data_IF_140780985880
#
_entry.id   IF_140780985880
#
_cell.length_a   1.000
_cell.length_b   1.000
_cell.length_c   1.000
_cell.angle_alpha   90.00
_cell.angle_beta   90.00
_cell.angle_gamma   90.00
#
_symmetry.space_group_name_H-M   'P 1'
#
loop_
_entity.id
_entity.type
_entity.pdbx_description
1 polymer ?
#
# COMPACT_ATOMS: atom_id res chain seq x y z
N UNK A 1 50.81 48.16 13.24
CA UNK A 1 49.57 47.47 14.09
C UNK A 1 48.32 47.50 13.01
N UNK A 2 48.28 46.33 12.22
CA UNK A 2 47.79 45.14 12.70
C UNK A 2 46.16 44.99 13.32
N UNK A 3 45.27 44.41 12.43
CA UNK A 3 43.58 44.38 13.14
C UNK A 3 42.76 45.40 12.70
N UNK A 4 41.68 45.62 12.27
CA UNK A 4 40.57 44.28 12.32
C UNK A 4 39.48 45.22 11.19
N UNK A 5 39.23 43.84 10.15
CA UNK A 5 38.16 43.05 10.01
C UNK A 5 36.69 43.14 10.97
N UNK A 6 35.95 43.08 10.26
CA UNK A 6 35.18 42.23 8.89
C UNK A 6 33.70 42.85 8.93
N UNK A 7 32.79 41.95 7.62
CA UNK A 7 31.41 42.17 7.73
C UNK A 7 30.94 41.42 8.86
N UNK A 8 29.88 42.27 9.29
CA UNK A 8 28.78 41.14 10.03
C UNK A 8 27.62 41.67 9.18
N UNK A 9 27.38 41.21 8.19
CA UNK A 9 26.14 40.67 7.09
C UNK A 9 25.67 39.58 6.49
N UNK A 10 24.39 38.65 7.13
CA UNK A 10 23.81 37.20 6.98
C UNK A 10 24.61 36.19 7.50
N UNK A 11 23.54 36.07 8.78
CA UNK A 11 23.46 34.54 8.83
C UNK A 11 22.40 34.65 10.08
N UNK A 12 20.97 35.08 9.36
CA UNK A 12 19.67 34.95 9.77
C UNK A 12 18.78 34.39 8.85
N UNK A 13 19.05 33.70 8.07
CA UNK A 13 18.14 32.92 7.02
C UNK A 13 18.54 31.90 6.44
N UNK A 14 19.02 30.21 7.13
CA UNK A 14 19.03 29.53 6.78
C UNK A 14 18.82 28.49 7.76
N UNK A 15 17.77 28.51 8.78
CA UNK A 15 16.94 27.66 9.80
C UNK A 15 15.68 26.69 9.08
N UNK A 16 15.26 27.61 8.39
CA UNK A 16 14.20 26.89 7.38
C UNK A 16 13.74 25.70 6.62
N UNK A 17 15.14 25.58 6.04
CA UNK A 17 15.12 24.98 5.20
C UNK A 17 15.68 23.34 6.11
N UNK A 18 16.13 22.96 6.96
CA UNK A 18 16.74 22.10 7.39
C UNK A 18 16.10 20.89 7.69
N UNK A 19 14.17 21.54 7.56
CA UNK A 19 13.80 20.28 8.45
C UNK A 19 13.04 19.35 6.90
N UNK A 20 13.65 19.56 6.01
CA UNK A 20 12.89 19.01 4.65
C UNK A 20 14.10 17.38 4.01
N UNK A 21 15.15 17.47 4.95
CA UNK A 21 15.96 16.45 4.45
C UNK A 21 16.05 15.04 4.89
N UNK A 22 15.45 14.73 6.34
CA UNK A 22 16.07 13.81 7.05
C UNK A 22 14.72 13.11 7.65
N UNK A 23 13.77 13.43 6.19
CA UNK A 23 12.20 12.41 6.97
C UNK A 23 12.58 11.07 6.37
N UNK A 24 12.55 9.95 7.05
CA UNK A 24 12.56 8.55 6.92
C UNK A 24 11.52 8.17 6.22
N UNK A 25 10.38 8.95 6.38
CA UNK A 25 8.86 8.77 5.99
C UNK A 25 8.21 10.18 5.00
N UNK A 26 7.83 9.30 3.55
CA UNK A 26 7.82 10.38 2.89
C UNK A 26 6.32 10.31 2.44
N UNK A 27 5.60 11.08 2.12
CA UNK A 27 3.89 11.23 2.02
C UNK A 27 3.70 10.35 0.83
N UNK A 28 2.62 10.14 0.53
CA UNK A 28 1.93 9.62 -0.35
C UNK A 28 1.52 10.67 -1.03
N UNK A 29 2.09 11.69 -2.01
CA UNK A 29 1.58 12.39 -3.43
C UNK A 29 0.33 12.25 -4.04
N UNK A 30 -0.85 12.81 -4.00
CA UNK A 30 -2.03 12.99 -4.98
C UNK A 30 -1.80 12.90 -6.54
N UNK A 31 -0.42 12.48 -6.66
CA UNK A 31 -0.22 12.55 -8.65
C UNK A 31 -0.89 11.17 -9.16
N UNK A 32 -1.42 11.30 -9.86
CA UNK A 32 -2.28 10.39 -10.90
C UNK A 32 -1.21 9.67 -11.59
N UNK A 33 -0.96 8.75 -11.29
CA UNK A 33 0.36 7.65 -12.31
C UNK A 33 -0.44 6.59 -12.66
N UNK A 34 -1.45 6.71 -12.91
CA UNK A 34 -2.27 5.28 -13.72
C UNK A 34 -3.39 6.28 -14.50
N UNK A 35 -3.95 5.14 -15.73
CA UNK A 35 -4.83 5.39 -16.55
C UNK A 35 -6.38 5.18 -15.91
N UNK A 36 -6.88 6.21 -16.02
CA UNK A 36 -8.45 6.00 -14.99
C UNK A 36 -9.38 5.42 -16.37
N UNK A 37 -9.29 4.97 -17.61
CA UNK A 37 -10.30 4.24 -18.01
C UNK A 37 -9.63 2.54 -18.06
N UNK A 38 -8.27 2.43 -17.97
CA UNK A 38 -7.96 1.08 -17.55
C UNK A 38 -8.03 1.11 -16.07
N UNK A 39 -8.18 1.87 -14.99
CA UNK A 39 -8.18 1.47 -14.23
C UNK A 39 -9.63 1.08 -13.68
N UNK A 40 -10.89 1.76 -14.22
CA UNK A 40 -11.78 1.16 -14.50
C UNK A 40 -12.28 -0.02 -15.08
N UNK A 41 -12.01 -0.26 -16.10
CA UNK A 41 -11.67 -1.58 -16.58
C UNK A 41 -10.78 -2.97 -15.58
N UNK A 42 -10.05 -2.32 -14.93
CA UNK A 42 -9.24 -3.14 -13.87
C UNK A 42 -10.15 -3.29 -12.69
N UNK A 43 -11.07 -2.90 -12.53
CA UNK A 43 -11.79 -2.94 -11.49
C UNK A 43 -12.83 -3.84 -11.64
N UNK A 44 -13.48 -3.70 -12.76
CA UNK A 44 -14.20 -4.62 -13.39
C UNK A 44 -14.14 -5.99 -12.85
N UNK A 45 -12.76 -6.18 -13.93
CA UNK A 45 -12.21 -7.97 -14.00
C UNK A 45 -11.67 -8.07 -12.29
N UNK A 46 -11.42 -7.30 -11.93
CA UNK A 46 -10.85 -7.32 -10.21
C UNK A 46 -12.14 -8.28 -9.36
N UNK A 47 -13.45 -8.00 -9.72
CA UNK A 47 -14.75 -8.57 -9.47
C UNK A 47 -15.38 -9.52 -9.85
N UNK A 48 -14.54 -9.96 -11.24
CA UNK A 48 -15.36 -10.75 -11.91
C UNK A 48 -14.96 -12.40 -11.94
N UNK A 49 -15.99 -13.12 -10.93
CA UNK A 49 -15.70 -14.27 -10.46
C UNK A 49 -15.34 -15.44 -12.04
N UNK A 50 -15.84 -14.60 -13.10
CA UNK A 50 -15.39 -15.95 -14.53
C UNK A 50 -14.39 -16.07 -14.86
N UNK A 51 -13.55 -15.03 -14.23
CA UNK A 51 -12.03 -15.02 -14.84
C UNK A 51 -11.04 -16.25 -14.12
N UNK A 52 -11.96 -17.10 -13.36
CA UNK A 52 -11.12 -17.70 -12.69
C UNK A 52 -11.83 -19.62 -12.77
N UNK A 53 -11.43 -20.52 -12.74
CA UNK A 53 -12.11 -21.79 -12.95
C UNK A 53 -12.65 -22.16 -11.79
N UNK A 54 -12.39 -21.40 -9.96
CA UNK A 54 -12.78 -21.30 -9.07
C UNK A 54 -14.08 -20.97 -8.52
N UNK A 55 -14.45 -19.92 -9.57
CA UNK A 55 -15.52 -18.76 -9.33
C UNK A 55 -15.33 -17.84 -8.30
N UNK A 56 -13.81 -17.23 -7.91
CA UNK A 56 -13.59 -16.50 -7.21
C UNK A 56 -12.68 -15.14 -7.47
N UNK A 57 -13.24 -14.20 -7.58
CA UNK A 57 -12.78 -12.69 -7.70
C UNK A 57 -11.63 -12.44 -6.58
N UNK A 58 -10.64 -11.65 -7.40
CA UNK A 58 -9.80 -11.30 -6.68
C UNK A 58 -10.83 -9.86 -5.31
N UNK A 59 -11.43 -9.84 -5.23
CA UNK A 59 -12.47 -9.14 -4.39
C UNK A 59 -12.43 -9.98 -3.33
N UNK A 60 -12.58 -11.23 -3.20
CA UNK A 60 -12.64 -12.47 -2.19
C UNK A 60 -11.83 -12.28 -1.19
N UNK A 61 -10.38 -12.16 -1.39
CA UNK A 61 -9.02 -12.16 -0.55
C UNK A 61 -9.19 -11.03 -0.34
N UNK A 62 -9.28 -9.58 -1.02
CA UNK A 62 -8.87 -8.62 -1.50
C UNK A 62 -9.85 -7.59 -0.70
N UNK A 63 -10.47 -7.95 0.40
CA UNK A 63 -11.72 -6.54 0.07
C UNK A 63 -11.98 -5.86 0.37
N UNK A 64 -12.99 -4.89 -0.68
CA UNK A 64 -12.54 -3.29 -0.90
C UNK A 64 -14.38 -3.04 -1.17
N UNK A 65 -15.21 -3.42 -0.27
CA UNK A 65 -16.55 -3.09 0.45
C UNK A 65 -17.04 -3.10 1.57
N UNK A 66 -17.70 -2.17 2.11
CA UNK A 66 -18.03 -2.34 3.33
C UNK A 66 -16.98 -1.83 4.57
N UNK A 67 -16.27 -2.42 5.15
CA UNK A 67 -15.39 -2.15 5.88
C UNK A 67 -13.69 -2.24 5.16
N UNK A 68 -13.39 -1.25 4.17
CA UNK A 68 -12.67 -1.26 3.19
C UNK A 68 -10.93 -1.76 3.63
N UNK A 69 -10.66 -2.90 3.42
CA UNK A 69 -9.50 -3.14 4.65
C UNK A 69 -8.09 -3.83 3.52
N UNK A 70 -8.82 -3.72 2.09
CA UNK A 70 -7.59 -4.73 1.21
C UNK A 70 -7.40 -5.96 1.34
N UNK A 71 -7.69 -6.80 2.33
CA UNK A 71 -7.65 -7.79 2.77
C UNK A 71 -8.73 -8.78 3.50
N UNK A 72 -8.78 -9.88 3.40
CA UNK A 72 -9.81 -10.61 3.93
C UNK A 72 -9.99 -12.16 3.94
N UNK A 73 -9.69 -12.53 5.05
CA UNK A 73 -9.77 -14.35 6.05
C UNK A 73 -10.22 -15.42 4.47
N UNK A 74 -11.34 -15.01 3.81
CA UNK A 74 -11.84 -15.97 2.81
C UNK A 74 -11.12 -16.85 2.51
N UNK A 75 -10.38 -16.78 1.67
CA UNK A 75 -8.95 -17.65 1.20
C UNK A 75 -8.32 -18.33 2.29
N UNK A 76 -8.19 -18.55 3.60
CA UNK A 76 -7.52 -19.29 4.32
C UNK A 76 -6.14 -19.17 4.44
N UNK A 77 -5.75 -18.22 3.82
CA UNK A 77 -4.34 -17.82 3.87
C UNK A 77 -3.78 -16.36 4.12
N UNK A 78 -2.55 -15.72 4.62
CA UNK A 78 -2.66 -14.65 4.84
C UNK A 78 -2.26 -13.74 4.15
N UNK A 79 -3.47 -12.84 3.85
CA UNK A 79 -3.50 -11.94 2.34
C UNK A 79 -3.05 -10.22 2.89
N UNK A 80 -2.12 -9.85 1.99
CA UNK A 80 -1.72 -8.93 2.49
C UNK A 80 -2.71 -7.89 1.75
N UNK A 81 -3.01 -6.28 2.49
CA UNK A 81 -3.82 -5.43 1.55
C UNK A 81 -2.87 -4.99 0.54
N UNK A 82 -4.05 -4.86 -0.34
CA UNK A 82 -3.65 -4.22 -1.70
C UNK A 82 -3.86 -2.92 -1.74
N UNK A 83 -4.52 -1.99 -0.89
CA UNK A 83 -4.45 -0.66 -0.35
C UNK A 83 -2.77 -0.19 -0.14
N UNK A 84 -2.65 0.86 -1.21
CA UNK A 84 -1.01 1.17 -1.97
C UNK A 84 -0.36 0.35 -2.22
N UNK A 85 -0.21 -0.74 -2.53
CA UNK A 85 0.25 -1.94 -3.23
C UNK A 85 1.64 -1.62 -4.30
N UNK A 86 0.95 -0.49 -4.87
CA UNK A 86 1.39 0.01 -5.73
C UNK A 86 2.77 1.12 -5.35
N UNK A 87 3.11 1.56 -4.43
CA UNK A 87 4.39 2.01 -3.94
C UNK A 87 5.33 0.71 -3.17
N UNK A 88 5.07 -0.09 -3.15
CA UNK A 88 6.27 -1.33 -2.81
C UNK A 88 7.32 -1.45 -3.62
N UNK A 89 8.25 -1.27 -3.09
CA UNK A 89 9.78 -1.76 -3.88
C UNK A 89 9.71 -3.42 -4.21
N UNK A 90 9.25 -4.51 -3.63
CA UNK A 90 9.32 -5.41 -3.36
C UNK A 90 7.67 -6.02 -3.35
N UNK A 91 7.47 -6.79 -4.24
CA UNK A 91 5.87 -7.85 -4.11
C UNK A 91 5.81 -8.98 -3.62
N UNK A 92 4.94 -9.77 -3.22
CA UNK A 92 4.61 -11.05 -2.54
C UNK A 92 4.92 -11.25 -1.06
N UNK A 93 4.96 -11.89 -0.48
CA UNK A 93 4.61 -12.20 1.06
C UNK A 93 6.27 -11.96 1.41
N UNK A 94 7.42 -12.45 0.68
CA UNK A 94 8.58 -12.76 0.97
C UNK A 94 9.42 -11.65 0.48
N UNK A 95 9.11 -11.13 -1.02
CA UNK A 95 9.70 -9.88 -1.50
C UNK A 95 10.07 -9.83 -2.16
N UNK A 96 9.68 -11.26 -3.59
CA UNK A 96 10.26 -12.22 -4.34
C UNK A 96 9.91 -11.44 -5.55
N UNK A 97 8.77 -10.67 -5.88
CA UNK A 97 9.02 -10.29 -7.21
C UNK A 97 9.41 -8.63 -7.27
N UNK A 98 9.57 -8.46 -8.43
CA UNK A 98 10.44 -6.63 -8.79
C UNK A 98 9.30 -5.98 -9.83
N UNK A 99 7.94 -6.35 -9.78
CA UNK A 99 7.24 -5.22 -9.86
C UNK A 99 5.92 -6.07 -9.64
N UNK A 100 4.74 -5.11 -9.83
CA UNK A 100 3.24 -5.45 -9.52
C UNK A 100 2.65 -6.73 -10.38
N UNK A 101 2.71 -6.33 -11.86
CA UNK A 101 2.42 -6.96 -12.76
C UNK A 101 2.64 -8.68 -12.64
N UNK A 102 4.37 -8.77 -12.19
CA UNK A 102 4.95 -10.22 -12.40
C UNK A 102 4.07 -10.70 -10.95
N UNK A 103 3.72 -10.33 -9.92
CA UNK A 103 2.98 -10.23 -8.85
C UNK A 103 1.86 -10.47 -9.30
N UNK A 104 0.85 -10.00 -9.66
CA UNK A 104 -0.54 -10.27 -10.22
C UNK A 104 -0.76 -11.51 -10.82
N UNK A 105 1.27 -11.86 -12.06
CA UNK A 105 0.23 -12.97 -13.00
C UNK A 105 0.63 -14.25 -11.79
N UNK A 106 1.79 -13.99 -10.75
CA UNK A 106 1.92 -15.55 -10.11
C UNK A 106 0.78 -15.76 -8.96
N UNK A 107 -0.16 -14.79 -8.40
CA UNK A 107 -1.12 -14.97 -7.86
C UNK A 107 -2.58 -15.52 -9.04
N UNK A 108 -2.66 -15.17 -10.03
CA UNK A 108 -3.65 -15.53 -11.26
C UNK A 108 -3.05 -16.96 -11.51
N UNK A 109 -1.83 -17.44 -11.88
CA UNK A 109 -1.20 -18.96 -12.23
C UNK A 109 -1.72 -20.41 -10.99
N UNK A 110 -1.14 -19.37 -9.78
CA UNK A 110 -1.59 -20.19 -8.40
C UNK A 110 -2.40 -20.60 -8.84
N UNK A 111 -2.63 -22.32 -8.76
CA UNK A 111 -3.33 -23.16 -8.56
C UNK A 111 -4.16 -23.55 -7.21
N UNK A 112 -3.65 -22.76 -5.99
CA UNK A 112 -4.18 -23.26 -4.65
C UNK A 112 -5.04 -21.83 -4.36
N UNK A 113 -4.68 -20.66 -5.29
CA UNK A 113 -5.08 -19.35 -5.05
C UNK A 113 -6.36 -19.11 -6.00
N UNK A 114 -5.95 -19.01 -7.24
CA UNK A 114 -6.66 -18.23 -8.29
C UNK A 114 -7.04 -19.20 -9.41
N UNK A 115 -5.74 -20.22 -9.84
CA UNK A 115 -5.69 -21.31 -10.31
C UNK A 115 -6.18 -20.71 -11.97
N UNK A 116 -5.87 -19.60 -12.71
CA UNK A 116 -6.56 -19.70 -14.21
C UNK A 116 -4.90 -19.25 -14.87
N UNK A 117 -5.13 -18.99 -15.96
CA UNK A 117 -4.22 -18.91 -16.88
C UNK A 117 -4.51 -17.66 -17.85
N UNK A 118 -3.46 -17.42 -18.87
CA UNK A 118 -3.86 -16.27 -20.04
C UNK A 118 -4.64 -16.98 -20.96
N UNK A 119 -4.39 -18.11 -21.20
CA UNK A 119 -5.38 -18.61 -22.05
C UNK A 119 -6.87 -19.01 -21.85
N UNK A 120 -7.43 -19.21 -20.55
CA UNK A 120 -8.58 -19.20 -19.99
C UNK A 120 -9.17 -18.06 -19.58
N UNK A 121 -8.15 -17.01 -18.94
CA UNK A 121 -8.70 -15.32 -19.25
C UNK A 121 -9.02 -14.93 -20.37
N UNK A 122 -8.19 -15.02 -21.82
CA UNK A 122 -8.85 -14.62 -22.71
C UNK A 122 -9.96 -15.33 -23.37
N UNK A 123 -10.31 -16.28 -23.55
CA UNK A 123 -11.63 -17.32 -23.39
C UNK A 123 -12.77 -16.51 -23.15
N UNK A 124 -12.45 -16.64 -21.31
CA UNK A 124 -13.91 -15.95 -20.99
C UNK A 124 -13.71 -14.34 -21.22
N UNK A 125 -13.32 -13.74 -21.01
CA UNK A 125 -13.32 -12.45 -21.40
C UNK A 125 -14.14 -12.05 -23.43
N UNK A 126 -13.35 -12.60 -24.31
CA UNK A 126 -13.75 -13.11 -25.37
C UNK A 126 -15.32 -13.38 -25.25
N UNK A 127 -15.73 -13.98 -24.47
CA UNK A 127 -17.23 -14.61 -24.51
C UNK A 127 -18.28 -13.32 -24.09
N UNK A 128 -17.71 -12.13 -23.54
CA UNK A 128 -18.45 -11.17 -23.10
C UNK A 128 -18.47 -9.78 -24.12
N UNK A 129 -19.37 -9.25 -24.92
CA UNK A 129 -19.30 -8.34 -25.71
C UNK A 129 -18.93 -7.10 -25.50
N UNK A 130 -19.52 -6.27 -24.08
CA UNK A 130 -19.04 -5.66 -23.13
C UNK A 130 -17.45 -5.30 -22.83
N UNK A 131 -16.62 -6.89 -22.75
CA UNK A 131 -15.34 -6.51 -22.69
C UNK A 131 -14.43 -6.58 -23.52
N UNK A 132 -15.08 -7.22 -25.10
CA UNK A 132 -14.70 -7.29 -26.31
C UNK A 132 -14.57 -5.25 -26.58
N UNK A 133 -15.34 -4.68 -26.30
CA UNK A 133 -16.15 -3.10 -26.71
C UNK A 133 -14.84 -2.94 -25.82
N UNK A 134 -14.94 -2.94 -24.71
CA UNK A 134 -13.72 -1.69 -23.75
C UNK A 134 -12.30 -2.52 -24.03
N UNK A 135 -12.10 -3.20 -24.18
CA UNK A 135 -10.31 -2.97 -24.41
C UNK A 135 -10.31 -3.02 -26.33
N UNK A 136 -11.04 -2.88 -26.69
CA UNK A 136 -11.17 -2.24 -28.09
C UNK A 136 -10.93 -0.66 -27.74
N UNK A 137 -12.14 0.10 -27.15
CA UNK A 137 -11.81 1.28 -26.79
C UNK A 137 -10.82 1.65 -26.01
N UNK A 138 -10.28 1.00 -25.26
CA UNK A 138 -9.14 1.41 -24.63
C UNK A 138 -8.05 1.47 -24.82
N UNK A 139 -7.09 0.09 -25.56
CA UNK A 139 -6.62 -0.35 -26.07
C UNK A 139 -5.97 -0.15 -27.65
N UNK A 140 -6.97 0.00 -28.10
CA UNK A 140 -7.13 0.49 -29.64
C UNK A 140 -7.06 -0.84 -30.82
N UNK A 141 -7.41 -2.22 -29.83
CA UNK A 141 -7.37 -2.94 -30.72
C UNK A 141 -8.30 -4.52 -30.15
N UNK A 142 -8.78 -4.59 -31.19
CA UNK A 142 -9.71 -5.79 -30.85
C UNK A 142 -9.30 -7.17 -30.57
N UNK A 143 -7.99 -7.21 -30.30
CA UNK A 143 -6.91 -8.39 -29.69
C UNK A 143 -6.66 -8.18 -28.16
N UNK A 144 -7.88 -8.95 -27.62
CA UNK A 144 -7.30 -9.15 -25.99
C UNK A 144 -6.39 -9.78 -25.67
N UNK A 145 -5.46 -9.22 -25.23
CA UNK A 145 -3.67 -10.31 -24.98
C UNK A 145 -3.83 -9.91 -23.35
N UNK A 146 -3.30 -11.13 -23.09
CA UNK A 146 -2.77 -11.03 -21.16
C UNK A 146 -1.95 -10.07 -20.89
N UNK A 147 -1.01 -9.47 -21.66
CA UNK A 147 -0.64 -8.16 -21.02
C UNK A 147 -1.55 -7.32 -20.48
N UNK A 148 -2.76 -7.05 -21.55
CA UNK A 148 -3.35 -5.90 -21.10
C UNK A 148 -4.27 -6.28 -20.48
N UNK A 149 -4.76 -7.59 -20.06
CA UNK A 149 -5.59 -7.97 -18.83
C UNK A 149 -4.68 -7.55 -17.45
N UNK A 150 -3.44 -7.97 -17.61
CA UNK A 150 -2.38 -7.68 -16.23
C UNK A 150 -2.08 -6.06 -16.21
N UNK A 151 -2.26 -5.20 -17.31
CA UNK A 151 -2.33 -4.12 -17.15
C UNK A 151 -3.05 -3.18 -16.37
N UNK A 152 -4.72 -3.72 -17.28
CA UNK A 152 -5.93 -3.01 -16.70
C UNK A 152 -5.71 -3.28 -14.81
N UNK A 153 -5.89 -4.93 -14.62
CA UNK A 153 -6.13 -5.15 -13.24
C UNK A 153 -4.57 -4.19 -12.58
N UNK A 154 -3.46 -4.25 -12.85
CA UNK A 154 -2.64 -2.95 -12.26
C UNK A 154 -2.53 -1.66 -12.03
N UNK A 155 -3.47 -1.07 -13.37
CA UNK A 155 -4.22 0.77 -13.08
C UNK A 155 -5.05 0.54 -12.21
N UNK A 156 -5.97 -0.67 -11.74
CA UNK A 156 -6.78 -0.39 -10.74
C UNK A 156 -5.95 -0.70 -9.34
N UNK A 157 -4.85 -1.62 -9.20
CA UNK A 157 -4.46 -1.59 -7.95
C UNK A 157 -3.43 -0.09 -7.58
N UNK A 158 -2.81 0.47 -8.93
CA UNK A 158 -2.72 1.29 -8.75
C UNK A 158 -3.22 2.87 -8.52
N UNK A 159 -4.75 2.62 -8.78
CA UNK A 159 -5.85 3.80 -7.97
C UNK A 159 -6.21 3.63 -6.25
N UNK A 160 -5.52 2.54 -6.11
CA UNK A 160 -6.05 2.22 -4.54
C UNK A 160 -5.10 2.81 -3.66
N UNK A 161 -4.55 4.16 -3.84
CA UNK A 161 -3.84 4.82 -3.14
C UNK A 161 -5.01 5.25 -1.69
N UNK A 162 -4.64 5.36 -0.78
CA UNK A 162 -4.98 5.77 0.49
C UNK A 162 -3.99 7.15 1.01
N UNK A 163 -3.85 8.42 0.64
CA UNK A 163 -3.53 9.44 1.48
C UNK A 163 -4.09 9.42 2.82
N UNK A 164 -3.67 9.80 4.01
CA UNK A 164 -3.89 10.09 5.42
C UNK A 164 -3.46 11.22 5.81
N UNK A 165 -4.55 11.96 7.05
CA UNK A 165 -3.74 12.95 8.28
C UNK A 165 -2.35 13.05 8.22
N UNK A 166 -1.28 11.80 8.23
CA UNK A 166 -0.53 11.66 8.27
C UNK A 166 0.10 12.41 7.27
N UNK A 167 0.09 12.21 6.18
CA UNK A 167 0.27 12.08 5.00
C UNK A 167 0.46 13.87 4.78
N UNK A 168 -0.58 14.32 5.07
CA UNK A 168 -0.80 16.08 5.14
C UNK A 168 -0.07 16.77 6.36
N UNK A 169 0.18 15.80 7.34
CA UNK A 169 1.00 16.69 8.53
C UNK A 169 2.58 16.87 7.48
N UNK A 170 2.85 15.49 7.37
CA UNK A 170 4.57 15.32 6.38
C UNK A 170 4.48 16.47 5.13
N UNK A 171 3.43 17.32 4.73
CA UNK A 171 2.81 18.52 3.49
C UNK A 171 3.26 19.43 4.30
N UNK A 172 3.49 19.48 5.85
CA UNK A 172 3.48 20.62 6.70
C UNK A 172 2.37 21.48 7.50
N UNK A 173 0.76 20.38 7.46
CA UNK A 173 -0.49 21.19 8.15
C UNK A 173 0.12 20.59 9.59
N UNK A 174 0.14 20.79 10.11
CA UNK A 174 0.94 20.58 11.83
C UNK A 174 -0.30 20.07 12.56
N UNK A 175 -1.30 20.97 12.52
CA UNK A 175 -2.29 20.91 13.09
C UNK A 175 -3.40 19.66 13.18
N UNK A 176 -3.59 19.20 11.69
CA UNK A 176 -4.14 18.29 11.34
C UNK A 176 -3.78 16.46 12.62
N UNK A 177 -2.87 16.94 12.79
CA UNK A 177 -2.65 15.95 13.91
C UNK A 177 -2.46 16.25 15.57
N UNK A 178 -3.47 15.56 16.43
CA UNK A 178 -3.47 15.99 17.95
C UNK A 178 -1.95 15.80 18.19
N UNK A 179 -1.81 16.32 19.67
CA UNK A 179 -0.42 15.98 20.26
C UNK A 179 -0.25 14.62 20.46
N UNK A 180 -0.85 13.48 20.98
CA UNK A 180 -1.09 12.08 21.45
C UNK A 180 -0.50 11.34 19.99
N UNK A 181 -0.93 12.12 19.08
CA UNK A 181 -0.25 11.37 17.43
C UNK A 181 0.82 11.70 17.41
N UNK A 182 1.36 12.66 17.38
CA UNK A 182 2.64 13.36 17.42
C UNK A 182 3.38 12.78 18.36
N UNK A 183 3.55 12.57 19.40
CA UNK A 183 3.86 12.24 20.89
C UNK A 183 4.08 10.65 19.65
N UNK A 184 3.22 9.76 19.59
CA UNK A 184 3.16 8.64 19.11
C UNK A 184 4.18 8.75 17.94
N UNK A 185 4.09 9.06 16.84
CA UNK A 185 5.21 8.95 15.98
C UNK A 185 6.11 9.04 16.67
N UNK A 186 6.66 10.12 17.29
CA UNK A 186 8.04 10.75 17.89
C UNK A 186 8.28 9.18 18.41
N UNK A 187 7.72 8.31 19.32
CA UNK A 187 8.12 7.01 20.16
C UNK A 187 8.21 6.06 18.84
N UNK A 188 7.27 5.84 17.61
CA UNK A 188 7.86 5.54 17.05
C UNK A 188 9.02 5.55 15.91
N UNK A 189 9.73 6.67 16.30
CA UNK A 189 10.94 6.96 15.52
C UNK A 189 11.63 6.67 16.57
N UNK A 190 11.66 6.87 17.71
CA UNK A 190 12.96 6.45 19.12
C UNK A 190 13.10 5.28 18.92
N UNK A 191 11.99 4.76 19.49
CA UNK A 191 12.17 3.27 19.16
C UNK A 191 12.47 2.45 18.01
N UNK A 192 13.31 3.37 16.82
CA UNK A 192 13.86 2.54 15.92
C UNK A 192 12.56 1.94 14.99
N UNK A 193 11.69 1.74 14.82
CA UNK A 193 10.43 1.39 13.83
C UNK A 193 10.66 2.03 12.38
N UNK A 194 11.31 3.18 11.97
CA UNK A 194 11.07 3.76 10.94
C UNK A 194 12.84 2.64 10.28
N UNK A 195 13.28 2.54 11.67
CA UNK A 195 14.78 2.04 10.56
C UNK A 195 14.41 0.50 9.30
N UNK A 196 13.18 0.27 9.74
CA UNK A 196 11.92 -0.67 8.63
C UNK A 196 10.81 -0.63 8.31
N UNK A 197 10.17 0.30 8.86
CA UNK A 197 9.19 0.32 8.55
C UNK A 197 9.04 2.33 8.03
N UNK A 198 10.17 2.32 6.78
CA UNK A 198 9.85 3.93 6.08
C UNK A 198 9.48 3.79 4.76
N UNK A 199 9.81 5.03 4.10
CA UNK A 199 9.52 5.50 2.81
C UNK A 199 8.09 5.95 2.45
N UNK A 200 7.67 5.82 1.23
CA UNK A 200 6.27 6.92 0.74
C UNK A 200 5.12 5.69 1.78
N UNK A 201 5.31 4.22 1.51
CA UNK A 201 4.71 3.20 1.93
C UNK A 201 4.55 2.55 3.25
N UNK A 202 5.68 3.57 4.53
CA UNK A 202 5.77 2.73 5.99
C UNK A 202 6.08 1.66 6.41
N UNK A 203 7.08 1.10 4.91
CA UNK A 203 7.48 -0.38 4.78
C UNK A 203 7.20 -0.77 3.79
N UNK A 204 7.45 -2.36 3.05
CA UNK A 204 7.43 -2.81 1.68
C UNK A 204 8.88 -2.29 0.81
N UNK A 205 9.33 -1.30 1.41
CA UNK A 205 10.67 -1.04 0.45
C UNK A 205 12.12 -2.22 1.20
N UNK A 206 11.87 -3.02 1.98
CA UNK A 206 13.27 -3.95 2.42
C UNK A 206 12.31 -5.50 2.59
N UNK A 207 13.31 -6.05 2.64
CA UNK A 207 13.09 -7.65 2.99
C UNK A 207 14.49 -7.92 4.46
N UNK A 208 13.72 -8.82 5.55
CA UNK A 208 14.28 -9.13 6.71
C UNK A 208 14.80 -10.31 6.77
N UNK A 209 15.95 -11.04 6.93
CA UNK A 209 15.96 -12.19 7.25
C UNK A 209 15.77 -12.75 8.28
N UNK A 210 14.89 -13.76 8.54
CA UNK A 210 13.62 -14.50 9.69
C UNK A 210 14.33 -15.78 10.11
N UNK A 211 15.13 -16.15 11.27
CA UNK A 211 15.13 -17.98 11.58
C UNK A 211 14.18 -17.85 11.85
N UNK A 212 13.89 -19.44 11.05
CA UNK A 212 12.11 -19.64 11.81
C UNK A 212 12.16 -20.59 12.32
N UNK A 213 11.66 -21.34 13.29
CA UNK A 213 11.56 -22.63 14.02
C UNK A 213 12.16 -24.05 13.76
N UNK A 214 12.10 -24.02 12.58
CA UNK A 214 12.54 -25.26 11.87
C UNK A 214 14.29 -24.96 11.23
N UNK A 215 14.88 -24.10 11.76
CA UNK A 215 16.24 -23.57 11.71
C UNK A 215 16.37 -23.30 10.62
N UNK A 216 15.61 -22.74 9.58
CA UNK A 216 15.64 -22.39 7.98
C UNK A 216 15.56 -21.05 8.75
N UNK A 217 16.02 -19.82 7.42
CA UNK A 217 16.27 -18.75 7.19
C UNK A 217 15.64 -18.01 6.33
N UNK A 218 14.44 -17.48 5.89
CA UNK A 218 13.04 -17.08 4.97
C UNK A 218 13.93 -15.22 5.33
N UNK A 219 13.58 -14.87 3.44
CA UNK A 219 13.53 -13.80 4.05
C UNK A 219 11.83 -13.05 4.27
N UNK A 220 11.92 -12.12 4.70
CA UNK A 220 10.65 -11.71 4.98
C UNK A 220 9.98 -10.12 4.55
N UNK A 221 9.12 -9.84 3.71
CA UNK A 221 9.08 -8.83 3.34
C UNK A 221 8.34 -7.52 4.68
N UNK A 222 8.94 -6.35 4.86
CA UNK A 222 8.70 -5.67 5.97
C UNK A 222 7.16 -4.98 5.34
N UNK A 223 5.91 -5.33 5.97
CA UNK A 223 4.69 -5.03 5.85
C UNK A 223 4.64 -3.41 6.01
N UNK A 224 4.24 -2.97 5.02
CA UNK A 224 3.07 -1.90 5.21
C UNK A 224 2.41 -1.15 6.79
N UNK A 225 3.02 -0.41 6.95
CA UNK A 225 2.10 0.12 8.24
C UNK A 225 0.74 1.17 8.35
N UNK A 226 0.75 1.57 6.65
CA UNK A 226 -0.79 2.35 6.21
C UNK A 226 -1.82 1.59 6.16
N UNK A 227 -2.96 1.81 6.60
CA UNK A 227 -3.90 1.36 6.92
C UNK A 227 -4.03 0.06 8.46
N UNK A 228 -3.14 0.00 9.26
CA UNK A 228 -3.07 -1.01 9.69
C UNK A 228 -3.48 -1.32 11.00
N UNK A 229 -4.63 -0.55 11.60
CA UNK A 229 -5.82 -0.54 12.28
C UNK A 229 -7.03 -1.03 11.39
N UNK A 230 -6.97 -1.28 10.09
CA UNK A 230 -7.92 -1.89 9.30
C UNK A 230 -7.72 -3.11 8.56
N UNK A 231 -6.54 -3.69 8.55
CA UNK A 231 -5.84 -4.88 8.32
C UNK A 231 -5.74 -6.07 8.86
N UNK A 232 -6.20 -5.97 10.29
CA UNK A 232 -6.44 -7.31 11.04
C UNK A 232 -6.95 -8.37 10.08
N UNK A 233 -6.26 -9.86 10.12
CA UNK A 233 -5.41 -9.64 11.32
C UNK A 233 -3.74 -9.88 10.70
N UNK A 234 -2.81 -9.49 11.76
CA UNK A 234 -2.26 -9.44 12.03
C UNK A 234 -0.73 -10.55 11.67
N UNK A 235 0.58 -10.03 11.13
CA UNK A 235 1.20 -11.00 10.85
C UNK A 235 0.81 -12.27 10.40
N UNK A 236 2.15 -13.34 10.36
CA UNK A 236 1.91 -14.64 10.05
C UNK A 236 1.22 -15.85 11.11
N UNK A 237 1.45 -14.85 12.28
CA UNK A 237 0.50 -15.71 13.64
C UNK A 237 -0.95 -15.14 13.31
N UNK A 238 -1.22 -14.67 12.45
CA UNK A 238 -2.79 -14.11 12.25
C UNK A 238 -3.10 -13.58 13.63
N UNK A 239 -3.14 -12.94 14.19
CA UNK A 239 -3.31 -11.96 15.61
C UNK A 239 -4.42 -11.05 15.31
N UNK A 240 -5.75 -11.28 15.98
CA UNK A 240 -6.80 -10.33 15.16
C UNK A 240 -6.47 -9.17 16.21
N UNK A 241 -5.38 -8.80 17.36
CA UNK A 241 -5.49 -7.59 17.60
C UNK A 241 -3.61 -6.67 18.01
N UNK A 242 -3.45 -5.70 17.04
CA UNK A 242 -2.70 -5.19 17.19
C UNK A 242 -1.53 -4.79 18.37
N UNK A 243 -1.68 -4.87 19.35
CA UNK A 243 -1.39 -4.66 20.61
C UNK A 243 -0.33 -5.95 20.96
N UNK A 244 -1.16 -6.85 20.56
CA UNK A 244 -1.07 -8.51 21.30
C UNK A 244 0.15 -8.50 19.76
N UNK A 245 0.11 -8.14 18.48
CA UNK A 245 1.17 -8.32 17.52
C UNK A 245 2.60 -7.69 17.56
N UNK A 246 2.05 -6.44 18.50
CA UNK A 246 3.53 -5.78 18.50
C UNK A 246 4.45 -6.19 19.83
N UNK A 247 3.04 -7.02 20.96
CA UNK A 247 3.96 -7.53 22.56
C UNK A 247 4.66 -8.98 21.47
N UNK A 248 4.18 -9.33 20.61
CA UNK A 248 4.89 -10.71 19.83
C UNK A 248 5.88 -10.03 19.34
N UNK A 249 6.34 -9.23 18.27
CA UNK A 249 7.27 -8.84 18.10
C UNK A 249 8.48 -8.34 18.77
N UNK A 250 8.31 -7.60 19.43
CA UNK A 250 9.32 -7.12 20.94
C UNK A 250 9.41 -8.07 21.74
N UNK A 251 9.03 -9.12 21.37
CA UNK A 251 10.11 -10.63 22.05
C UNK A 251 10.63 -11.49 21.24
N UNK A 252 9.99 -11.34 19.66
CA UNK A 252 10.81 -12.21 18.46
C UNK A 252 11.81 -11.08 18.40
N UNK A 253 11.99 -10.24 18.02
CA UNK A 253 13.26 -9.15 17.38
C UNK A 253 13.84 -8.53 18.57
N UNK A 254 15.19 -9.07 18.54
CA UNK A 254 16.55 -9.25 19.56
C UNK A 254 16.73 -7.68 19.38
N UNK A 255 16.57 -6.50 20.57
CA UNK A 255 17.10 -5.47 20.58
C UNK A 255 15.90 -4.84 20.28
N UNK A 256 15.08 -4.67 20.27
CA UNK A 256 13.78 -3.92 20.30
C UNK A 256 13.13 -4.04 21.61
N UNK A 257 13.34 -2.59 21.82
CA UNK A 257 12.68 -2.34 24.05
C UNK A 257 11.32 -1.27 23.57
N UNK A 258 10.38 -1.98 23.94
CA UNK A 258 9.31 -1.10 23.90
C UNK A 258 8.47 -1.77 25.23
N UNK A 259 8.55 -0.70 25.67
CA UNK A 259 7.32 -0.59 26.81
C UNK A 259 5.76 -0.55 26.64
N UNK A 260 5.09 -1.07 27.23
CA UNK A 260 3.43 -1.18 26.95
C UNK A 260 2.85 0.00 26.87
N UNK A 261 3.40 1.21 27.73
CA UNK A 261 2.68 2.82 27.36
C UNK A 261 3.64 3.10 25.90
N UNK A 262 4.40 2.43 25.86
CA UNK A 262 4.81 3.20 24.38
C UNK A 262 4.57 2.21 23.19
N UNK A 263 4.03 1.31 23.52
CA UNK A 263 3.14 0.65 22.49
C UNK A 263 1.45 1.41 21.82
N UNK A 264 1.32 1.72 23.30
CA UNK A 264 -0.36 2.79 23.44
C UNK A 264 0.06 3.80 22.92
N UNK A 265 1.20 4.31 22.83
CA UNK A 265 1.17 6.01 22.42
C UNK A 265 1.56 5.25 20.73
N UNK A 266 1.89 4.47 20.24
CA UNK A 266 2.26 4.08 18.57
C UNK A 266 1.17 3.68 18.19
N UNK A 267 -0.05 2.84 18.72
CA UNK A 267 -1.15 2.61 18.55
C UNK A 267 -2.15 3.96 18.12
N UNK A 268 -1.82 4.90 19.00
CA UNK A 268 -2.40 6.27 18.33
C UNK A 268 -1.94 6.77 17.48
N UNK A 269 -0.73 6.98 17.22
CA UNK A 269 0.11 6.93 15.81
C UNK A 269 -0.25 6.53 14.78
N UNK A 270 -0.97 5.40 14.92
CA UNK A 270 -1.41 4.19 13.59
C UNK A 270 -2.97 4.45 13.23
N UNK A 271 -3.44 5.72 14.03
CA UNK A 271 -4.83 6.38 13.93
C UNK A 271 -4.64 7.18 12.83
N UNK A 272 -3.64 8.23 12.90
CA UNK A 272 -3.49 8.91 11.89
C UNK A 272 -2.79 8.00 10.61
N UNK A 273 -2.49 6.83 10.67
CA UNK A 273 -2.47 6.14 8.97
C UNK A 273 -3.58 5.68 8.13
N UNK A 274 -4.52 5.81 8.92
CA UNK A 274 -6.01 4.89 8.42
C UNK A 274 -6.37 6.40 7.37
N UNK A 275 -6.05 6.26 5.82
CA UNK A 275 -6.05 6.71 4.56
C UNK A 275 -7.45 6.99 3.98
N UNK A 276 -7.99 7.60 3.14
CA UNK A 276 -9.13 8.26 2.83
C UNK A 276 -9.42 6.78 1.75
N UNK A 277 -10.72 6.53 1.56
CA UNK A 277 -11.23 5.93 0.33
C UNK A 277 -10.62 6.07 -0.55
N UNK A 278 -9.97 5.53 -1.50
CA UNK A 278 -9.29 5.82 -2.99
C UNK A 278 -10.48 6.34 -3.52
N UNK A 279 -10.78 6.76 -4.91
CA UNK A 279 -11.46 7.77 -5.69
C UNK A 279 -12.50 6.92 -6.42
N UNK A 280 -11.20 5.48 -7.02
CA UNK A 280 -11.78 4.69 -7.56
C UNK A 280 -12.99 4.08 -7.27
N UNK A 281 -13.08 3.98 -5.79
CA UNK A 281 -14.10 2.95 -5.24
C UNK A 281 -15.29 3.78 -5.10
N UNK A 282 -15.20 5.24 -4.84
CA UNK A 282 -16.19 5.82 -5.14
C UNK A 282 -16.76 6.24 -6.40
N UNK A 283 -16.04 6.66 -7.47
CA UNK A 283 -16.65 6.67 -8.65
C UNK A 283 -17.86 5.45 -9.11
N UNK A 284 -18.53 6.06 -10.11
CA UNK A 284 -19.42 4.55 -10.91
C UNK A 284 -18.38 4.57 -12.01
N UNK A 285 -17.99 5.30 -12.91
CA UNK A 285 -17.92 5.56 -14.05
C UNK A 285 -16.27 6.05 -14.38
N UNK A 286 -15.68 6.04 -15.22
CA UNK A 286 -14.36 6.69 -15.41
C UNK A 286 -14.49 7.90 -15.47
N UNK A 287 -15.14 8.42 -16.61
CA UNK A 287 -15.37 9.66 -16.85
C UNK A 287 -15.83 10.59 -14.90
N UNK A 288 -16.53 10.03 -14.21
CA UNK A 288 -17.24 10.85 -12.83
C UNK A 288 -15.47 10.18 -12.19
N UNK A 289 -14.54 9.01 -12.33
CA UNK A 289 -13.23 9.34 -11.90
C UNK A 289 -12.10 10.42 -11.89
N UNK A 290 -12.51 10.91 -13.75
CA UNK A 290 -11.40 11.93 -13.96
C UNK A 290 -12.03 13.20 -13.29
N UNK A 291 -13.31 13.26 -13.30
CA UNK A 291 -14.30 14.52 -12.34
C UNK A 291 -13.29 14.84 -11.14
N UNK A 292 -13.60 13.65 -10.38
CA UNK A 292 -12.89 13.73 -9.07
C UNK A 292 -11.72 13.75 -9.06
N UNK A 293 -10.74 13.58 -9.80
CA UNK A 293 -9.45 13.33 -9.69
C UNK A 293 -9.04 15.19 -10.16
N UNK A 294 -9.67 15.80 -10.93
CA UNK A 294 -9.77 17.19 -11.61
C UNK A 294 -9.54 18.11 -9.88
N UNK A 295 -10.73 17.31 -9.51
CA UNK A 295 -11.46 18.71 -8.23
C UNK A 295 -10.30 18.27 -6.85
N UNK A 296 -8.96 17.38 -7.15
CA UNK A 296 -8.43 17.12 -5.98
C UNK A 296 -6.89 18.29 -6.27
N UNK A 297 -6.74 18.96 -7.50
CA UNK A 297 -6.06 19.29 -7.47
C UNK A 297 -6.04 20.51 -7.99
N UNK A 298 -7.10 21.32 -7.50
CA UNK A 298 -7.51 21.98 -7.13
C UNK A 298 -7.62 22.92 -5.72
#
# INVERSE_FOLDING_TARGET
>A
MIFRVFFISVLLFSTIFARDLFHAITPIENANDYDPDRAFLGKELFFDTRLSPKKISCHACHNLEGKISGTSQTCNLPVPTILNASLNYYFGLDGQFSSLEDSIKAVIEDTDLYASSSTFMIKQIKKNPYYVEKFQEIYGTNIISYKNIINALAEFIRALKTPSRFDKFLLGDDDILSQEEKKGYNVFVKKGCVACHNGTNIGDGITIKIRQNNGTIQNHRVPTLRNILRTAPYMRINSPNIYAAITWLKNSIIGLHVTHTDIAQIIIFFEALNGDTPLILKATSAEELKMLLDEQLD
#
